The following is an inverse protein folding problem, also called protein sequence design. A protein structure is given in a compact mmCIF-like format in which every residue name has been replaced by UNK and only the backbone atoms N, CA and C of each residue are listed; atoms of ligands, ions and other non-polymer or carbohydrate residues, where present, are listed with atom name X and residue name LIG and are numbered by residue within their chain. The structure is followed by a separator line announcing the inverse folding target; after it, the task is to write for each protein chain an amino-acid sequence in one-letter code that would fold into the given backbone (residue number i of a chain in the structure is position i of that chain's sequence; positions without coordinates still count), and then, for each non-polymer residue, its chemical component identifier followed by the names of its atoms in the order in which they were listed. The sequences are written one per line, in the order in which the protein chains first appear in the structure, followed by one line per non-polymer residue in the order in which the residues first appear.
data_IF_308461559142
#
_entry.id   IF_308461559142
#
_cell.length_a   1.000
_cell.length_b   1.000
_cell.length_c   1.000
_cell.angle_alpha   90.00
_cell.angle_beta   90.00
_cell.angle_gamma   90.00
#
_symmetry.space_group_name_H-M   'P 1'
#
loop_
_entity.id
_entity.type
_entity.pdbx_description
1 polymer ?
#
# COMPACT_ATOMS: atom_id res chain seq x y z
N UNK A 1 7.73 -33.94 -22.91
CA UNK A 1 8.15 -33.28 -22.26
C UNK A 1 9.42 -32.00 -22.61
N UNK A 2 9.27 -31.16 -22.74
CA UNK A 2 9.69 -29.96 -23.65
C UNK A 2 9.54 -28.97 -22.43
N UNK A 3 10.93 -28.25 -21.99
CA UNK A 3 10.55 -26.91 -21.54
C UNK A 3 11.44 -26.19 -22.66
N UNK A 4 10.66 -24.52 -22.48
CA UNK A 4 11.18 -23.84 -23.81
C UNK A 4 11.47 -22.90 -22.94
N UNK A 5 12.34 -22.40 -22.62
CA UNK A 5 13.32 -21.03 -21.88
C UNK A 5 12.61 -20.17 -23.07
N UNK A 6 12.08 -18.90 -22.42
CA UNK A 6 11.77 -17.95 -23.12
C UNK A 6 13.14 -16.63 -22.44
N UNK A 7 13.96 -16.77 -23.36
CA UNK A 7 15.16 -15.72 -23.34
C UNK A 7 14.42 -14.56 -22.57
N UNK A 8 14.83 -13.55 -22.20
CA UNK A 8 14.89 -12.61 -21.27
C UNK A 8 15.62 -11.42 -22.26
N UNK A 9 15.12 -10.73 -23.59
CA UNK A 9 16.04 -9.81 -24.08
C UNK A 9 16.55 -9.11 -23.31
N UNK A 10 17.94 -8.50 -22.98
CA UNK A 10 18.74 -7.61 -21.95
C UNK A 10 18.45 -6.18 -23.00
N UNK A 11 17.57 -5.24 -22.49
CA UNK A 11 17.74 -3.88 -22.82
C UNK A 11 19.37 -3.21 -23.25
N UNK A 12 19.66 -2.92 -23.59
CA UNK A 12 20.93 -1.95 -23.85
C UNK A 12 21.05 -1.18 -22.98
N UNK A 13 21.60 -0.88 -21.53
CA UNK A 13 21.69 0.00 -20.95
C UNK A 13 23.01 0.89 -21.75
N UNK A 14 22.91 1.83 -22.63
CA UNK A 14 24.17 2.53 -22.86
C UNK A 14 24.47 4.11 -22.39
N UNK A 15 25.67 4.26 -22.51
CA UNK A 15 26.36 5.25 -22.20
C UNK A 15 25.83 6.26 -20.38
N UNK A 16 26.81 6.25 -19.63
CA UNK A 16 26.66 7.56 -18.52
C UNK A 16 27.14 8.46 -19.33
N UNK A 17 26.42 9.72 -18.85
CA UNK A 17 27.25 10.59 -19.35
C UNK A 17 28.04 11.39 -18.31
N UNK A 18 29.22 12.05 -18.38
CA UNK A 18 30.08 12.84 -17.73
C UNK A 18 29.55 13.29 -16.52
N UNK A 19 29.86 13.25 -15.25
CA UNK A 19 29.13 14.09 -14.25
C UNK A 19 29.38 15.49 -14.46
N UNK A 20 28.22 16.20 -14.21
CA UNK A 20 28.10 17.61 -13.83
C UNK A 20 29.03 17.79 -12.58
N UNK A 21 29.49 19.15 -12.71
CA UNK A 21 30.72 20.32 -11.54
C UNK A 21 29.81 19.48 -10.32
N UNK A 22 28.45 19.39 -10.51
CA UNK A 22 27.63 19.15 -9.00
C UNK A 22 27.74 17.60 -8.38
N UNK A 23 28.18 17.00 -9.38
CA UNK A 23 28.16 14.88 -8.76
C UNK A 23 27.47 14.60 -9.73
N UNK A 24 26.22 14.90 -10.67
CA UNK A 24 25.40 14.27 -11.19
C UNK A 24 25.50 13.48 -11.68
N UNK A 25 25.47 12.11 -12.10
CA UNK A 25 25.15 10.98 -13.45
C UNK A 25 24.11 11.06 -13.77
N UNK A 26 23.94 10.15 -15.12
CA UNK A 26 22.38 9.90 -15.77
C UNK A 26 22.53 8.24 -16.13
N UNK A 27 21.73 7.86 -16.29
CA UNK A 27 21.11 6.24 -17.14
C UNK A 27 20.24 7.44 -18.10
N UNK A 28 20.19 6.52 -19.63
CA UNK A 28 19.58 6.56 -20.65
C UNK A 28 18.22 5.79 -20.56
N UNK A 29 17.48 5.77 -20.38
CA UNK A 29 16.34 5.18 -20.85
C UNK A 29 15.34 5.46 -22.17
N UNK A 30 14.47 5.09 -22.97
CA UNK A 30 13.45 4.91 -23.81
C UNK A 30 13.44 6.49 -23.58
N UNK A 31 12.11 6.69 -22.66
CA UNK A 31 11.97 8.45 -22.45
C UNK A 31 12.12 8.27 -21.09
N UNK A 32 12.73 7.69 -20.71
CA UNK A 32 12.96 8.57 -19.20
C UNK A 32 14.58 8.55 -18.69
N UNK A 33 14.69 9.59 -18.39
CA UNK A 33 16.55 9.91 -18.11
C UNK A 33 16.75 9.78 -16.21
N UNK A 34 17.54 9.09 -16.13
CA UNK A 34 17.33 8.87 -14.37
C UNK A 34 18.55 9.43 -14.18
N UNK A 35 18.70 10.58 -13.30
CA UNK A 35 19.82 11.09 -12.73
C UNK A 35 20.36 10.64 -11.23
N UNK A 36 21.63 10.62 -11.08
CA UNK A 36 21.67 9.77 -9.53
C UNK A 36 23.36 10.52 -9.14
N UNK A 37 23.86 10.24 -7.95
CA UNK A 37 24.54 10.46 -7.55
C UNK A 37 25.45 9.69 -6.52
N UNK A 38 26.70 9.77 -6.38
CA UNK A 38 27.12 8.65 -5.47
C UNK A 38 27.33 7.29 -5.68
N UNK A 39 26.62 6.87 -4.66
CA UNK A 39 26.50 5.19 -4.66
C UNK A 39 24.94 5.09 -5.19
N UNK A 40 23.97 5.70 -5.57
CA UNK A 40 22.43 5.54 -5.79
C UNK A 40 22.38 4.85 -7.50
N UNK A 41 23.54 4.61 -7.88
CA UNK A 41 23.34 4.41 -9.17
C UNK A 41 22.02 3.11 -9.43
N UNK A 42 22.51 1.84 -8.74
CA UNK A 42 21.74 0.81 -8.39
C UNK A 42 19.99 1.24 -8.59
N UNK A 43 20.07 2.45 -7.52
CA UNK A 43 18.15 2.47 -7.52
C UNK A 43 18.11 3.04 -8.85
N UNK A 44 18.55 3.93 -9.16
CA UNK A 44 18.45 4.59 -10.59
C UNK A 44 18.66 3.93 -11.67
N UNK A 45 19.02 2.84 -11.82
CA UNK A 45 18.96 1.80 -12.61
C UNK A 45 17.33 0.84 -12.55
N UNK A 46 17.39 0.22 -11.06
CA UNK A 46 16.39 -0.15 -10.75
C UNK A 46 14.44 0.50 -11.16
N UNK A 47 14.63 1.64 -10.55
CA UNK A 47 13.61 2.62 -10.57
C UNK A 47 13.57 2.65 -12.38
N UNK A 48 14.55 2.98 -12.63
CA UNK A 48 14.31 3.16 -14.52
C UNK A 48 13.64 1.67 -15.26
N UNK A 49 14.21 0.88 -14.88
CA UNK A 49 13.51 -0.49 -15.41
C UNK A 49 12.01 -0.73 -14.95
N UNK A 50 12.08 -0.68 -13.85
CA UNK A 50 10.49 -0.61 -13.25
C UNK A 50 9.51 0.19 -13.70
N UNK A 51 9.58 1.17 -14.42
CA UNK A 51 9.06 2.32 -15.07
C UNK A 51 8.97 1.98 -16.42
N UNK A 52 10.11 1.62 -17.12
CA UNK A 52 10.38 1.29 -18.36
C UNK A 52 9.42 -0.17 -18.32
N UNK A 53 9.30 -1.01 -17.75
CA UNK A 53 8.32 -2.58 -17.47
C UNK A 53 7.35 -2.49 -16.90
N UNK A 54 6.76 -1.17 -16.92
CA UNK A 54 5.40 -1.05 -16.30
C UNK A 54 4.38 -1.08 -17.35
N UNK A 55 3.15 -1.67 -16.47
CA UNK A 55 2.26 -2.11 -17.86
C UNK A 55 1.66 -0.70 -18.42
N UNK A 56 0.63 -0.31 -19.49
CA UNK A 56 0.35 0.58 -20.04
C UNK A 56 -0.30 1.00 -18.96
N UNK A 57 -0.92 2.43 -18.52
CA UNK A 57 -1.86 2.72 -17.66
C UNK A 57 -3.49 2.94 -18.49
N UNK A 58 -4.10 2.29 -17.85
CA UNK A 58 -5.41 3.02 -18.98
C UNK A 58 -6.00 4.42 -19.33
N UNK A 59 -5.47 4.95 -20.55
CA UNK A 59 -6.59 6.36 -21.15
C UNK A 59 -4.87 7.33 -20.95
N UNK A 60 -4.20 6.76 -20.61
CA UNK A 60 -2.87 7.25 -21.01
C UNK A 60 -1.94 7.06 -22.20
N UNK A 61 -1.53 7.81 -23.16
CA UNK A 61 -0.74 8.29 -24.16
C UNK A 61 0.53 6.85 -23.63
N UNK A 62 0.63 6.03 -24.44
CA UNK A 62 2.69 5.47 -23.97
C UNK A 62 3.03 5.31 -26.03
N UNK A 63 4.07 5.51 -26.36
CA UNK A 63 4.91 5.68 -24.92
C UNK A 63 4.75 7.33 -24.61
N UNK A 64 5.32 7.63 -23.30
CA UNK A 64 4.64 8.78 -22.67
C UNK A 64 5.80 9.88 -23.06
N UNK A 65 5.64 10.81 -22.44
CA UNK A 65 6.63 12.39 -22.09
C UNK A 65 8.34 11.83 -21.99
N UNK A 66 8.93 12.41 -22.79
CA UNK A 66 10.26 12.31 -21.82
C UNK A 66 10.06 13.27 -20.54
N UNK A 67 10.80 12.28 -19.74
CA UNK A 67 10.99 12.69 -17.92
C UNK A 67 12.42 12.66 -17.46
N UNK A 68 12.67 13.39 -16.38
CA UNK A 68 13.87 13.16 -15.76
C UNK A 68 12.93 12.64 -14.24
N UNK A 69 13.97 11.07 -14.15
CA UNK A 69 13.73 10.61 -12.59
C UNK A 69 15.17 11.03 -11.86
N UNK A 70 15.03 11.79 -11.02
CA UNK A 70 15.74 12.27 -9.96
C UNK A 70 16.14 11.35 -8.90
N UNK A 71 16.95 10.82 -8.41
CA UNK A 71 17.31 10.37 -7.03
C UNK A 71 18.03 11.15 -6.28
N UNK A 72 17.22 11.48 -5.17
CA UNK A 72 17.98 12.72 -4.21
C UNK A 72 18.51 11.53 -2.96
N UNK A 73 20.21 12.12 -3.06
CA UNK A 73 20.57 11.61 -2.16
C UNK A 73 21.00 11.81 -0.51
N UNK A 74 19.71 12.83 -0.15
CA UNK A 74 19.70 13.18 0.98
C UNK A 74 18.26 13.90 1.15
N UNK A 75 17.65 14.18 2.44
CA UNK A 75 16.49 14.83 2.68
C UNK A 75 16.59 16.49 2.19
N UNK A 76 17.52 16.79 2.57
CA UNK A 76 18.51 18.36 2.08
C UNK A 76 18.33 18.12 0.77
N UNK A 77 18.89 17.73 0.11
CA UNK A 77 18.62 17.65 -1.52
C UNK A 77 17.33 17.75 -2.33
N UNK A 78 16.34 16.37 -1.73
CA UNK A 78 15.41 16.53 -1.83
C UNK A 78 14.26 17.43 -2.04
N UNK A 79 14.43 18.15 -0.84
CA UNK A 79 13.42 19.58 -0.65
C UNK A 79 13.83 20.60 -1.17
N UNK A 80 15.16 20.66 -1.79
CA UNK A 80 16.00 21.89 -2.55
C UNK A 80 15.30 21.61 -4.10
N UNK A 81 15.48 20.31 -4.22
CA UNK A 81 15.23 19.93 -5.50
C UNK A 81 13.37 20.01 -5.94
N UNK A 82 12.74 19.74 -4.79
CA UNK A 82 11.40 20.15 -5.14
C UNK A 82 11.17 21.70 -4.75
N UNK A 83 12.15 22.48 -4.38
CA UNK A 83 11.60 23.96 -3.98
C UNK A 83 10.89 24.48 -2.80
N UNK A 84 11.37 23.38 -1.61
CA UNK A 84 10.61 23.35 -0.43
C UNK A 84 10.61 22.35 0.56
N UNK A 85 10.00 22.51 2.01
CA UNK A 85 9.94 21.16 2.76
C UNK A 85 8.65 20.64 2.00
N UNK A 86 9.18 18.93 1.69
CA UNK A 86 8.64 17.91 1.61
C UNK A 86 7.91 17.84 2.79
N UNK A 87 6.65 16.93 2.86
CA UNK A 87 6.01 16.74 4.20
C UNK A 87 7.11 14.98 4.21
N UNK A 88 7.13 14.62 5.75
CA UNK A 88 7.97 13.40 6.21
C UNK A 88 7.28 12.14 5.40
N UNK A 89 6.38 11.97 5.03
CA UNK A 89 5.17 10.80 4.80
C UNK A 89 5.61 11.12 3.41
N UNK A 90 5.91 11.72 2.60
CA UNK A 90 5.52 11.69 0.86
C UNK A 90 7.10 11.21 0.54
N UNK A 91 6.66 9.67 -0.01
CA UNK A 91 8.01 8.60 -0.42
C UNK A 91 8.70 9.52 -1.18
N UNK A 92 7.85 10.42 -2.12
CA UNK A 92 8.34 10.95 -3.80
C UNK A 92 7.56 12.13 -4.42
N UNK A 93 7.86 12.75 -5.44
CA UNK A 93 7.18 13.79 -5.71
C UNK A 93 7.00 13.35 -7.27
N UNK A 94 6.42 13.68 -7.89
CA UNK A 94 6.26 14.36 -9.34
C UNK A 94 6.31 15.38 -9.25
N UNK A 95 6.64 15.78 -10.13
CA UNK A 95 6.60 17.55 -10.63
C UNK A 95 6.07 18.00 -12.42
N UNK A 96 4.76 17.85 -12.49
CA UNK A 96 3.82 18.02 -13.67
C UNK A 96 4.92 18.60 -14.51
N UNK A 97 4.92 20.00 -13.80
CA UNK A 97 5.25 21.53 -14.84
C UNK A 97 6.53 21.17 -15.31
N UNK A 98 7.41 19.98 -15.14
CA UNK A 98 9.25 20.19 -15.35
C UNK A 98 9.33 17.97 -15.66
N UNK A 99 8.01 17.44 -16.08
CA UNK A 99 8.10 16.29 -16.25
C UNK A 99 9.36 15.39 -15.55
N UNK A 100 9.46 15.93 -14.29
CA UNK A 100 10.19 15.23 -13.35
C UNK A 100 9.97 14.00 -12.25
N UNK A 101 10.42 13.15 -11.87
CA UNK A 101 9.98 12.84 -10.36
C UNK A 101 11.25 12.20 -9.37
N UNK A 102 11.11 12.76 -8.73
CA UNK A 102 11.91 12.86 -7.40
C UNK A 102 11.92 11.58 -6.38
N UNK A 103 12.56 10.87 -6.01
CA UNK A 103 12.56 9.83 -5.53
C UNK A 103 13.60 9.82 -4.11
N UNK A 104 13.82 9.37 -2.87
CA UNK A 104 14.60 9.45 -2.01
C UNK A 104 15.64 8.14 -1.87
N UNK A 105 16.94 7.87 -2.16
CA UNK A 105 18.05 7.71 -2.15
C UNK A 105 18.05 6.16 -1.35
N UNK A 106 18.98 5.23 -1.87
CA UNK A 106 18.57 4.04 -0.74
C UNK A 106 19.03 4.30 -0.02
N UNK A 107 19.54 4.90 1.08
CA UNK A 107 20.27 4.77 2.37
C UNK A 107 18.99 5.16 3.36
N UNK A 108 18.50 6.09 2.63
CA UNK A 108 17.31 6.51 3.77
C UNK A 108 15.75 6.41 2.84
N UNK A 109 15.49 5.47 2.10
CA UNK A 109 14.05 4.76 1.75
C UNK A 109 14.18 3.42 2.49
N UNK A 110 13.39 3.45 3.75
CA UNK A 110 13.13 2.12 4.44
C UNK A 110 12.34 1.21 3.83
N UNK A 111 11.71 1.08 2.47
CA UNK A 111 10.32 0.82 1.89
C UNK A 111 10.59 -0.67 1.66
N UNK A 112 9.83 -1.43 1.37
CA UNK A 112 10.30 -2.87 0.27
C UNK A 112 10.05 -2.23 -0.89
N UNK A 113 10.42 -3.87 -1.77
CA UNK A 113 10.65 -3.50 -3.21
C UNK A 113 9.20 -3.25 -3.44
N UNK A 114 7.84 -3.93 -3.00
CA UNK A 114 6.53 -3.68 -3.54
C UNK A 114 5.95 -2.23 -3.31
N UNK A 115 6.40 -1.79 -2.14
CA UNK A 115 5.94 -0.63 -1.56
C UNK A 115 6.94 0.55 -2.73
N UNK A 116 8.33 0.80 -3.21
CA UNK A 116 8.49 0.96 -4.47
C UNK A 116 8.19 0.98 -5.80
N UNK A 117 7.65 -0.17 -6.19
CA UNK A 117 6.55 -0.56 -7.51
C UNK A 117 5.66 0.25 -7.21
N UNK A 118 4.81 0.42 -6.13
CA UNK A 118 3.40 0.82 -5.95
C UNK A 118 3.46 2.71 -5.95
N UNK A 119 4.81 3.32 -5.29
CA UNK A 119 5.12 4.69 -5.15
C UNK A 119 5.41 5.35 -6.87
N UNK A 120 6.43 4.22 -7.37
CA UNK A 120 7.03 4.81 -8.61
C UNK A 120 5.80 4.93 -9.58
N UNK A 121 5.18 3.87 -9.47
CA UNK A 121 3.75 3.87 -10.21
C UNK A 121 2.35 4.64 -10.26
N UNK A 122 2.22 5.67 -8.51
CA UNK A 122 1.50 6.70 -8.20
C UNK A 122 2.30 7.55 -9.24
N UNK A 123 3.63 8.46 -8.67
CA UNK A 123 4.20 9.55 -9.26
C UNK A 123 4.03 9.32 -10.78
N UNK A 124 4.13 8.03 -11.36
CA UNK A 124 4.43 7.92 -12.75
C UNK A 124 2.66 8.35 -13.30
N UNK A 125 1.83 7.78 -12.74
CA UNK A 125 0.37 8.50 -13.16
C UNK A 125 0.13 10.07 -13.07
N UNK A 126 0.66 10.40 -11.90
CA UNK A 126 0.34 11.76 -12.13
C UNK A 126 1.26 12.89 -13.26
N UNK A 127 2.15 12.36 -13.30
CA UNK A 127 3.09 12.51 -14.96
C UNK A 127 2.74 12.71 -16.06
N UNK A 128 1.88 11.24 -16.42
CA UNK A 128 1.15 10.91 -17.03
C UNK A 128 -0.04 11.54 -17.16
N UNK A 129 -0.86 11.34 -16.28
CA UNK A 129 -1.92 12.09 -16.37
C UNK A 129 -2.31 13.63 -17.04
N UNK A 130 -1.05 14.47 -15.66
CA UNK A 130 -0.99 15.73 -16.53
C UNK A 130 -0.92 15.90 -17.53
N UNK A 131 0.45 14.94 -18.38
CA UNK A 131 1.02 15.08 -19.70
C UNK A 131 0.04 15.05 -20.84
N UNK A 132 -1.29 14.16 -20.06
CA UNK A 132 -2.34 13.66 -21.21
C UNK A 132 -3.33 15.11 -21.32
N UNK A 133 -4.21 15.26 -20.03
CA UNK A 133 -4.92 16.61 -19.71
C UNK A 133 -4.38 18.18 -20.12
N UNK A 134 -2.74 18.23 -20.53
CA UNK A 134 -2.48 19.60 -20.20
C UNK A 134 -2.89 20.50 -19.81
N UNK A 135 -3.29 21.67 -20.37
CA UNK A 135 -3.73 22.76 -19.41
C UNK A 135 -5.16 22.44 -18.74
N UNK A 136 -6.09 21.30 -19.06
CA UNK A 136 -7.44 20.97 -18.15
C UNK A 136 -7.05 21.20 -16.57
N UNK A 137 -7.69 21.95 -15.95
CA UNK A 137 -7.72 21.66 -14.50
C UNK A 137 -8.81 20.15 -14.09
N UNK A 138 -7.82 19.40 -13.61
CA UNK A 138 -8.23 17.92 -12.94
C UNK A 138 -8.12 18.15 -11.59
N UNK A 139 -9.22 17.52 -11.08
CA UNK A 139 -10.17 17.56 -9.95
C UNK A 139 -9.62 16.85 -9.10
N UNK A 140 -9.02 17.29 -7.71
CA UNK A 140 -8.10 17.11 -6.94
C UNK A 140 -8.07 15.39 -6.60
N UNK A 141 -9.45 15.03 -6.41
CA UNK A 141 -10.08 13.78 -5.89
C UNK A 141 -10.00 12.75 -7.37
N UNK A 142 -9.72 13.10 -8.07
CA UNK A 142 -9.48 12.27 -9.49
C UNK A 142 -7.90 11.93 -10.00
N UNK A 143 -7.09 12.85 -10.20
CA UNK A 143 -5.83 12.87 -9.91
C UNK A 143 -4.99 11.96 -9.03
N UNK A 144 -5.21 12.60 -7.83
CA UNK A 144 -4.79 11.30 -6.56
C UNK A 144 -5.59 10.00 -6.60
N UNK A 145 -6.95 9.67 -6.49
CA UNK A 145 -7.32 8.86 -7.01
C UNK A 145 -6.91 7.51 -8.26
N UNK A 146 -6.82 8.35 -9.40
CA UNK A 146 -6.50 7.55 -10.42
C UNK A 146 -5.00 7.30 -10.21
N UNK A 147 -4.02 7.78 -9.53
CA UNK A 147 -3.03 7.42 -9.45
C UNK A 147 -2.63 6.41 -8.28
N UNK A 148 -3.59 6.39 -7.24
CA UNK A 148 -3.64 5.24 -6.12
C UNK A 148 -4.00 3.84 -6.93
N UNK A 149 -4.93 4.33 -7.72
CA UNK A 149 -5.89 2.90 -8.54
C UNK A 149 -4.83 2.55 -8.78
N UNK A 150 -4.03 3.25 -10.28
CA UNK A 150 -2.64 2.91 -11.10
C UNK A 150 -1.60 2.03 -10.25
N UNK A 151 -1.45 2.75 -8.79
CA UNK A 151 -0.50 1.47 -8.44
C UNK A 151 -0.65 0.40 -8.02
N UNK A 152 -2.04 -0.09 -8.56
CA UNK A 152 -2.51 -1.48 -7.54
C UNK A 152 -3.11 -1.58 -6.76
N UNK A 153 -4.06 -0.28 -6.59
CA UNK A 153 -4.85 -0.01 -5.45
C UNK A 153 -4.46 -0.77 -4.07
N UNK A 154 -5.76 -1.31 -3.36
CA UNK A 154 -5.79 -1.31 -2.21
C UNK A 154 -4.61 -2.75 -1.89
N UNK A 155 -3.66 -2.24 -0.52
CA UNK A 155 -3.06 -3.61 -0.04
C UNK A 155 -4.44 -3.84 0.98
N UNK A 156 -3.63 -5.48 1.28
CA UNK A 156 -5.47 -6.05 2.82
C UNK A 156 -5.74 -5.08 3.24
N UNK A 157 -4.76 -4.49 4.16
CA UNK A 157 -4.95 -3.18 5.07
C UNK A 157 -5.56 -1.72 4.57
N UNK A 158 -5.10 -1.81 3.12
CA UNK A 158 -6.22 -0.32 2.83
C UNK A 158 -7.46 -0.99 2.85
N UNK A 159 -7.69 -1.92 2.07
CA UNK A 159 -9.31 -2.11 2.25
C UNK A 159 -9.70 -2.35 3.72
N UNK A 160 -9.19 -2.41 4.32
CA UNK A 160 -9.59 -2.47 6.21
C UNK A 160 -9.88 -0.98 6.39
N UNK A 161 -8.59 -0.35 5.99
CA UNK A 161 -8.62 1.60 6.64
C UNK A 161 -10.23 1.50 6.05
N UNK A 162 -10.50 1.44 4.30
CA UNK A 162 -11.91 2.42 3.64
C UNK A 162 -12.92 1.74 4.73
N UNK A 163 -12.74 0.08 4.68
CA UNK A 163 -14.05 -0.58 5.44
C UNK A 163 -14.64 0.48 6.87
N UNK A 164 -13.31 0.64 7.92
CA UNK A 164 -13.73 1.77 8.52
C UNK A 164 -14.29 2.52 8.35
N UNK A 165 -13.74 3.51 7.23
CA UNK A 165 -13.37 4.85 7.70
C UNK A 165 -15.19 4.92 7.03
N UNK A 166 -16.18 4.54 6.11
CA UNK A 166 -17.17 3.89 5.44
C UNK A 166 -17.93 3.37 6.41
N UNK A 167 -17.70 2.85 7.48
CA UNK A 167 -18.68 2.13 8.20
C UNK A 167 -18.79 3.08 10.04
N UNK A 168 -17.96 4.06 10.06
CA UNK A 168 -18.12 5.11 11.28
C UNK A 168 -18.79 6.23 10.39
N UNK A 169 -18.98 6.34 8.99
CA UNK A 169 -19.96 7.64 8.28
C UNK A 169 -19.25 8.91 8.18
N UNK A 170 -17.90 9.01 8.29
CA UNK A 170 -16.63 10.27 8.26
C UNK A 170 -16.30 10.44 6.82
N UNK A 171 -17.44 9.89 5.68
CA UNK A 171 -16.56 9.87 4.52
C UNK A 171 -17.27 11.14 3.72
N UNK A 172 -16.56 12.27 3.63
CA UNK A 172 -16.70 13.65 3.34
C UNK A 172 -17.42 13.73 1.51
N UNK A 173 -18.01 14.67 1.29
CA UNK A 173 -18.26 14.79 0.06
C UNK A 173 -17.27 14.90 -1.38
N UNK A 174 -17.58 14.60 -2.04
CA UNK A 174 -16.38 14.31 -3.00
C UNK A 174 -15.97 16.35 -3.29
N UNK A 175 -17.01 16.91 -3.11
CA UNK A 175 -16.56 18.00 -3.63
C UNK A 175 -15.93 18.98 -2.44
N UNK A 176 -15.70 18.34 -1.25
CA UNK A 176 -15.28 18.68 0.09
C UNK A 176 -13.53 18.22 -0.12
N UNK A 177 -13.36 17.09 -0.68
CA UNK A 177 -12.32 16.48 -0.80
C UNK A 177 -11.49 17.22 -2.25
N UNK A 178 -12.60 17.75 -2.59
CA UNK A 178 -11.87 18.92 -3.86
C UNK A 178 -11.72 20.10 -3.25
N UNK A 179 -11.91 20.71 -2.43
CA UNK A 179 -12.24 21.61 -1.47
C UNK A 179 -10.78 22.51 -0.20
N UNK A 180 -10.57 21.07 0.33
CA UNK A 180 -9.84 21.17 1.85
C UNK A 180 -9.35 19.60 2.14
N UNK A 181 -7.95 19.70 1.30
CA UNK A 181 -7.17 18.24 1.34
C UNK A 181 -6.29 18.04 2.71
N UNK A 182 -6.75 17.42 3.57
CA UNK A 182 -6.46 17.61 5.28
C UNK A 182 -4.32 17.40 5.34
N UNK A 183 -4.46 17.85 5.85
CA UNK A 183 -2.75 18.28 6.47
C UNK A 183 -2.36 17.06 7.08
N UNK A 184 -3.20 16.71 7.68
CA UNK A 184 -2.92 15.91 8.73
C UNK A 184 -2.71 14.06 7.92
N UNK A 185 -1.40 13.51 8.20
CA UNK A 185 -1.23 11.84 7.39
C UNK A 185 -2.21 11.14 7.48
N UNK A 186 -2.97 11.06 8.70
CA UNK A 186 -3.99 9.67 8.93
C UNK A 186 -5.36 10.25 8.09
N UNK A 187 -5.96 11.24 8.26
CA UNK A 187 -7.52 12.11 7.28
C UNK A 187 -6.89 11.96 5.85
N UNK A 188 -5.54 11.89 5.30
CA UNK A 188 -5.09 12.28 4.21
C UNK A 188 -4.87 10.95 3.41
N UNK A 189 -4.45 10.01 4.40
CA UNK A 189 -4.63 8.32 3.93
C UNK A 189 -6.30 8.11 3.05
N UNK A 190 -6.86 8.43 4.06
CA UNK A 190 -8.09 8.10 4.17
C UNK A 190 -9.23 8.97 2.68
N UNK A 191 -8.65 10.15 2.76
CA UNK A 191 -8.90 10.83 1.56
C UNK A 191 -8.29 10.15 0.14
N UNK A 192 -7.44 9.98 0.02
CA UNK A 192 -6.63 8.69 -1.36
C UNK A 192 -7.73 7.73 -1.80
N UNK A 193 -8.15 6.76 -0.34
CA UNK A 193 -8.37 5.69 -0.28
C UNK A 193 -9.62 5.94 -0.98
N UNK A 194 -10.83 7.03 -0.40
CA UNK A 194 -11.66 7.27 -0.70
C UNK A 194 -11.32 7.46 -2.52
N UNK A 195 -10.89 8.71 -3.01
CA UNK A 195 -10.64 8.96 -4.48
C UNK A 195 -10.43 7.81 -5.62
N UNK A 196 -9.30 6.48 -4.81
CA UNK A 196 -9.20 5.75 -5.28
C UNK A 196 -10.59 4.57 -5.87
N UNK A 197 -11.31 4.66 -4.80
CA UNK A 197 -12.51 3.83 -4.43
C UNK A 197 -13.54 4.44 -5.79
N UNK A 198 -14.13 5.49 -5.86
CA UNK A 198 -14.38 6.59 -6.84
C UNK A 198 -14.19 5.62 -8.60
N UNK A 199 -12.60 5.78 -8.59
CA UNK A 199 -12.08 5.48 -10.03
C UNK A 199 -11.90 3.79 -9.88
N UNK A 200 -12.05 3.31 -9.00
CA UNK A 200 -11.90 1.34 -9.01
C UNK A 200 -13.73 0.88 -9.73
N UNK A 201 -14.98 1.83 -8.79
CA UNK A 201 -16.07 2.17 -9.54
C UNK A 201 -16.36 2.12 -10.93
N UNK A 202 -15.90 2.89 -11.06
CA UNK A 202 -15.98 3.58 -12.84
C UNK A 202 -15.14 2.64 -13.69
N UNK A 203 -14.18 2.18 -13.34
CA UNK A 203 -13.86 1.02 -14.05
C UNK A 203 -14.82 -0.22 -13.68
N UNK A 204 -15.24 -0.69 -12.73
CA UNK A 204 -15.83 -1.57 -12.44
C UNK A 204 -17.46 -1.44 -13.44
N UNK A 205 -17.46 -0.45 -13.92
CA UNK A 205 -19.08 -0.25 -14.02
C UNK A 205 -18.56 -0.43 -15.93
N UNK A 206 -17.64 -0.06 -16.39
CA UNK A 206 -17.58 0.45 -17.88
C UNK A 206 -16.43 -0.43 -18.52
N UNK A 207 -15.38 -1.42 -17.28
CA UNK A 207 -14.05 -1.70 -17.60
C UNK A 207 -13.07 -0.63 -18.05
N UNK A 208 -11.87 -0.90 -18.16
CA UNK A 208 -10.76 0.10 -18.47
C UNK A 208 -10.68 1.08 -19.42
N UNK A 209 -11.49 0.35 -20.02
CA UNK A 209 -12.32 0.85 -21.83
C UNK A 209 -12.92 2.30 -21.69
N UNK A 210 -13.92 2.11 -20.56
CA UNK A 210 -14.69 3.19 -20.22
C UNK A 210 -14.29 4.69 -19.63
N UNK A 211 -12.95 4.04 -18.80
CA UNK A 211 -12.05 4.94 -18.15
C UNK A 211 -11.03 6.07 -19.25
N UNK A 212 -10.79 4.97 -20.29
CA UNK A 212 -10.07 5.45 -21.69
C UNK A 212 -10.86 6.63 -22.53
N UNK A 213 -12.23 6.01 -22.95
CA UNK A 213 -12.93 6.75 -23.58
C UNK A 213 -13.44 7.95 -22.38
N UNK A 214 -13.29 7.98 -21.43
CA UNK A 214 -13.82 9.43 -20.66
C UNK A 214 -12.70 9.99 -20.51
N UNK A 215 -11.31 9.98 -20.66
CA UNK A 215 -10.38 10.73 -20.73
C UNK A 215 -9.86 11.25 -21.80
N UNK A 216 -10.33 10.49 -23.12
CA UNK A 216 -10.62 10.92 -24.13
C UNK A 216 -11.67 12.05 -24.47
N UNK A 217 -12.61 11.52 -24.41
CA UNK A 217 -13.91 12.61 -23.93
C UNK A 217 -14.05 13.67 -23.55
N UNK A 218 -13.04 13.59 -22.47
CA UNK A 218 -12.84 14.78 -21.77
C UNK A 218 -11.94 15.77 -21.96
N UNK A 219 -10.57 15.61 -22.49
CA UNK A 219 -9.96 16.71 -23.58
C UNK A 219 -10.49 16.77 -24.52
N UNK A 220 -11.31 15.82 -25.08
CA UNK A 220 -11.95 16.55 -26.15
C UNK A 220 -12.96 17.72 -26.23
N UNK A 221 -13.89 17.65 -25.19
CA UNK A 221 -14.92 18.27 -24.82
C UNK A 221 -14.53 19.63 -23.92
N UNK A 222 -12.94 19.22 -23.03
CA UNK A 222 -12.72 20.56 -22.54
C UNK A 222 -13.65 20.81 -21.14
N UNK A 223 -14.25 19.49 -20.80
CA UNK A 223 -15.70 19.81 -20.09
C UNK A 223 -15.69 18.26 -19.18
N UNK A 224 -15.03 18.42 -17.95
CA UNK A 224 -15.46 17.12 -16.86
C UNK A 224 -16.49 16.59 -17.32
N UNK A 225 -17.82 17.14 -16.93
CA UNK A 225 -19.06 17.14 -16.50
C UNK A 225 -19.61 16.60 -17.80
N UNK A 226 -19.56 17.09 -18.89
CA UNK A 226 -19.47 16.82 -20.23
C UNK A 226 -19.11 15.40 -20.64
N UNK A 227 -18.01 15.15 -20.29
CA UNK A 227 -17.60 13.94 -20.74
C UNK A 227 -17.87 12.46 -19.96
N UNK A 228 -18.06 12.82 -18.47
CA UNK A 228 -18.97 12.23 -17.52
C UNK A 228 -20.31 11.68 -17.85
N UNK A 229 -21.06 12.92 -18.41
CA UNK A 229 -22.51 12.08 -18.81
C UNK A 229 -21.79 11.65 -19.78
N UNK A 230 -21.79 11.65 -21.23
CA UNK A 230 -21.33 10.97 -22.13
C UNK A 230 -21.31 9.79 -22.20
N UNK A 231 -20.22 9.14 -21.00
CA UNK A 231 -19.64 7.79 -21.20
C UNK A 231 -20.28 7.07 -20.11
N UNK A 232 -20.63 7.83 -19.02
CA UNK A 232 -21.19 7.22 -17.49
C UNK A 232 -22.76 7.34 -17.65
N UNK A 233 -23.25 8.35 -18.23
CA UNK A 233 -24.75 8.54 -18.12
C UNK A 233 -25.02 9.32 -17.12
N UNK A 234 -24.04 9.72 -16.60
CA UNK A 234 -24.14 10.21 -15.17
C UNK A 234 -23.50 11.74 -14.99
N UNK A 235 -23.95 12.49 -14.17
CA UNK A 235 -23.68 13.66 -13.47
C UNK A 235 -22.78 13.56 -12.17
N UNK A 236 -21.92 14.60 -11.78
CA UNK A 236 -20.70 14.08 -11.00
C UNK A 236 -21.79 14.22 -9.36
N UNK A 237 -22.61 14.50 -9.57
CA UNK A 237 -23.67 14.57 -7.99
C UNK A 237 -24.55 12.93 -8.21
N UNK A 238 -24.69 13.05 -9.11
CA UNK A 238 -25.40 11.43 -9.32
C UNK A 238 -24.18 10.33 -9.13
N UNK A 239 -22.87 10.78 -9.90
CA UNK A 239 -22.08 9.81 -9.50
C UNK A 239 -21.21 9.65 -8.03
N UNK A 240 -21.18 10.46 -7.25
CA UNK A 240 -21.36 10.63 -5.88
C UNK A 240 -22.24 9.35 -4.87
N UNK A 241 -23.33 9.47 -5.74
CA UNK A 241 -24.89 9.10 -5.22
C UNK A 241 -24.58 7.55 -4.89
N UNK A 242 -24.57 7.30 -6.33
CA UNK A 242 -24.55 5.64 -6.96
C UNK A 242 -22.95 5.26 -6.32
N UNK A 243 -22.24 6.05 -6.19
CA UNK A 243 -20.72 5.43 -5.58
C UNK A 243 -21.09 5.14 -4.11
N UNK A 244 -21.41 6.13 -3.61
CA UNK A 244 -22.03 5.60 -1.70
C UNK A 244 -23.24 4.72 -1.85
N UNK A 245 -23.79 4.35 -2.43
CA UNK A 245 -24.56 2.88 -2.75
C UNK A 245 -23.62 1.65 -2.96
N UNK A 246 -23.38 1.64 -4.68
CA UNK A 246 -21.71 1.11 -4.15
C UNK A 246 -21.15 0.06 -3.43
N UNK A 247 -20.42 1.40 -2.48
CA UNK A 247 -19.58 1.17 -1.70
C UNK A 247 -20.73 0.60 -0.36
N UNK A 248 -21.87 1.15 -0.02
CA UNK A 248 -22.53 0.41 1.07
C UNK A 248 -22.74 -0.59 0.85
N UNK A 249 -22.59 -1.01 -0.25
CA UNK A 249 -23.45 -2.75 -0.96
C UNK A 249 -22.06 -3.46 -0.56
N UNK A 250 -21.18 -3.15 -1.13
CA UNK A 250 -20.19 -4.13 -0.94
C UNK A 250 -19.23 -3.89 0.36
N UNK A 251 -19.65 -3.02 0.85
CA UNK A 251 -18.73 -2.77 2.52
C UNK A 251 -19.87 -2.81 3.98
N UNK A 252 -20.81 -2.78 3.34
CA UNK A 252 -22.18 -2.58 4.53
C UNK A 252 -22.18 -3.73 4.89
N UNK A 253 -21.92 -4.96 5.33
CA UNK A 253 -22.02 -6.27 5.95
C UNK A 253 -21.33 -6.03 7.45
N UNK A 254 -20.25 -5.36 7.08
CA UNK A 254 -19.50 -5.39 8.23
C UNK A 254 -20.11 -4.37 9.26
N UNK A 255 -20.88 -2.95 9.11
CA UNK A 255 -21.57 -2.41 9.61
C UNK A 255 -22.94 -2.75 10.48
N UNK A 256 -23.09 -3.84 9.47
CA UNK A 256 -23.95 -4.99 10.29
C UNK A 256 -24.08 -5.89 11.19
N UNK A 257 -22.51 -6.69 10.89
CA UNK A 257 -21.86 -7.18 11.37
C UNK A 257 -21.50 -6.28 13.20
N UNK A 258 -20.60 -5.54 13.33
CA UNK A 258 -20.78 -4.35 14.07
C UNK A 258 -21.49 -4.63 15.15
N UNK A 259 -22.38 -3.49 14.87
CA UNK A 259 -24.01 -3.32 15.15
C UNK A 259 -24.97 -4.54 15.24
N UNK A 260 -24.63 -5.60 15.37
CA UNK A 260 -24.91 -6.77 15.62
C UNK A 260 -24.72 -7.55 16.96
N UNK A 261 -25.68 -7.37 17.76
CA UNK A 261 -25.47 -7.89 19.54
C UNK A 261 -25.44 -9.30 19.19
N UNK A 262 -26.50 -9.90 18.17
CA UNK A 262 -26.15 -11.71 18.32
C UNK A 262 -25.04 -12.29 17.72
N UNK A 263 -24.38 -11.58 16.37
CA UNK A 263 -23.34 -11.50 15.98
C UNK A 263 -22.08 -11.60 17.22
N UNK A 264 -22.10 -10.47 18.16
CA UNK A 264 -20.67 -10.58 19.07
C UNK A 264 -21.39 -12.07 20.18
N UNK A 265 -23.00 -12.24 20.49
CA UNK A 265 -22.72 -12.88 21.64
C UNK A 265 -22.23 -14.21 20.89
N UNK A 266 -22.72 -15.02 19.46
CA UNK A 266 -22.21 -16.34 18.99
C UNK A 266 -20.51 -15.69 18.96
N UNK A 267 -19.88 -14.83 18.92
CA UNK A 267 -18.55 -14.91 18.41
C UNK A 267 -18.11 -15.20 20.33
N UNK A 268 -18.77 -14.22 21.13
CA UNK A 268 -18.06 -14.64 22.39
C UNK A 268 -18.55 -16.03 23.23
N UNK A 269 -19.54 -16.74 22.96
CA UNK A 269 -19.95 -17.92 23.14
C UNK A 269 -18.97 -19.21 22.23
N UNK A 270 -18.36 -18.46 21.45
CA UNK A 270 -18.01 -19.40 20.27
C UNK A 270 -16.29 -19.35 20.72
N UNK A 271 -15.89 -18.06 21.44
CA UNK A 271 -14.44 -17.93 21.85
C UNK A 271 -14.41 -18.28 23.81
N UNK A 272 -15.33 -18.44 24.41
CA UNK A 272 -15.46 -19.09 25.53
C UNK A 272 -15.28 -20.30 25.71
N UNK A 273 -16.15 -20.95 24.49
CA UNK A 273 -16.03 -22.97 24.09
C UNK A 273 -14.96 -23.15 23.71
N UNK A 274 -13.89 -22.30 22.78
CA UNK A 274 -12.45 -22.73 22.13
C UNK A 274 -11.39 -22.13 23.69
N UNK A 275 -11.45 -21.65 24.59
CA UNK A 275 -10.74 -21.20 26.07
C UNK A 275 -11.47 -22.78 27.07
N UNK A 276 -12.57 -23.08 26.64
CA UNK A 276 -12.89 -23.84 27.87
C UNK A 276 -12.00 -24.89 27.31
N UNK A 277 -12.30 -25.48 25.92
CA UNK A 277 -11.57 -26.95 25.49
C UNK A 277 -10.31 -26.61 25.53
N UNK A 278 -9.48 -25.64 25.31
CA UNK A 278 -8.29 -25.80 25.43
C UNK A 278 -7.51 -25.36 26.89
N UNK A 279 -8.84 -25.08 27.58
CA UNK A 279 -7.99 -25.06 28.80
C UNK A 279 -8.31 -27.00 29.56
N UNK A 280 -9.19 -27.55 29.13
CA UNK A 280 -9.78 -29.10 29.36
C UNK A 280 -8.39 -29.93 28.96
N UNK A 281 -7.69 -29.58 27.16
CA UNK A 281 -6.80 -29.99 26.88
C UNK A 281 -4.96 -29.81 27.61
N UNK A 282 -5.47 -28.75 27.72
CA UNK A 282 -3.78 -28.11 28.49
C UNK A 282 -3.87 -28.78 29.72
N UNK A 283 -5.07 -28.93 30.21
CA UNK A 283 -5.00 -29.62 31.89
C UNK A 283 -5.05 -31.46 31.73
N UNK A 284 -5.37 -32.02 30.60
CA UNK A 284 -5.40 -33.34 30.44
C UNK A 284 -3.85 -33.33 29.74
N UNK A 285 -3.52 -32.99 29.35
CA UNK A 285 -1.70 -32.81 28.91
C UNK A 285 -1.02 -32.63 30.06
N UNK A 286 -1.02 -31.67 31.06
CA UNK A 286 -0.32 -31.41 32.43
C UNK A 286 -0.84 -32.48 33.27
N UNK A 287 -1.66 -33.30 33.37
CA UNK A 287 -2.35 -34.67 34.18
C UNK A 287 -1.25 -35.88 33.21
N UNK A 288 -1.11 -35.66 32.12
CA UNK A 288 -0.33 -36.80 31.83
C UNK A 288 0.88 -36.54 32.00
N UNK A 289 1.29 -35.29 32.11
CA UNK A 289 2.94 -35.15 32.48
C UNK A 289 3.06 -35.19 33.80
N UNK A 290 2.55 -35.01 34.04
CA UNK A 290 2.59 -35.52 36.27
C UNK A 290 2.33 -37.03 36.46
N UNK A 291 1.27 -37.43 35.76
CA UNK A 291 1.75 -39.05 35.97
C UNK A 291 2.58 -39.67 35.79
N UNK A 292 3.10 -38.86 34.45
CA UNK A 292 4.68 -39.67 34.21
C UNK A 292 5.80 -39.10 35.04
N UNK A 293 5.51 -38.32 36.03
CA UNK A 293 6.54 -37.58 36.57
C UNK A 293 7.12 -39.20 37.59
N UNK A 294 8.09 -39.55 38.15
CA UNK A 294 8.84 -40.38 39.05
C UNK A 294 8.16 -39.53 40.35
N UNK A 295 7.78 -40.22 41.31
CA UNK A 295 7.27 -39.74 43.18
C UNK A 295 8.59 -39.09 43.52
N UNK A 296 7.98 -38.09 43.75
CA UNK A 296 9.21 -36.75 44.57
C UNK A 296 10.41 -37.84 45.60
N UNK A 297 9.72 -38.89 46.30
CA UNK A 297 10.68 -39.55 47.25
C UNK A 297 11.04 -40.84 46.62
N UNK A 298 12.18 -40.77 46.44
CA UNK A 298 12.97 -42.38 45.97
C UNK A 298 12.80 -42.99 47.07
N UNK A 299 12.13 -44.53 46.86
CA UNK A 299 11.76 -45.44 48.30
C UNK A 299 13.20 -46.09 48.60
N UNK A 300 13.67 -45.56 48.66
CA UNK A 300 15.06 -46.05 49.31
C UNK A 300 15.52 -45.91 50.89
N UNK A 301 14.88 -44.72 51.12
CA UNK A 301 14.93 -44.27 52.42
C UNK A 301 13.40 -45.27 53.33
N UNK A 302 12.70 -45.47 53.07
CA UNK A 302 11.45 -46.46 53.50
C UNK A 302 12.05 -48.37 54.28
N UNK A 303 12.99 -48.61 53.48
CA UNK A 303 13.60 -49.83 54.35
C UNK A 303 14.75 -49.70 54.73
N UNK A 304 14.91 -48.77 55.82
CA UNK A 304 16.03 -49.06 56.62
C UNK A 304 15.68 -48.44 58.40
N UNK A 305 14.84 -49.53 58.75
CA UNK A 305 14.77 -49.73 59.83
C UNK A 305 15.65 -50.05 61.05
N UNK A 306 16.76 -49.01 61.39
CA UNK A 306 17.83 -49.38 62.07
C UNK A 306 17.42 -49.60 63.64
N UNK A 307 17.65 -51.01 64.07
CA UNK A 307 17.63 -51.41 65.86
C UNK A 307 18.15 -50.11 66.14
N UNK A 308 17.63 -49.58 67.16
CA UNK A 308 18.13 -49.05 68.15
C UNK A 308 19.46 -49.72 69.07
N UNK A 309 20.74 -48.73 68.91
CA UNK A 309 21.87 -49.49 69.67
C UNK A 309 21.59 -48.94 70.91
N UNK A 310 21.38 -49.82 72.12
CA UNK A 310 21.56 -49.49 73.76
C UNK A 310 22.76 -48.90 74.27
N UNK A 311 23.28 -47.63 74.73
CA UNK A 311 23.96 -47.59 75.08
C UNK A 311 24.38 -48.52 76.56
N UNK A 312 24.61 -49.43 76.75
CA UNK A 312 25.07 -50.03 77.83
C UNK A 312 25.38 -49.75 79.66
N UNK A 313 25.28 -49.18 80.72
CA UNK A 313 26.13 -48.32 81.77
C UNK A 313 27.16 -48.29 81.93
N UNK A 314 27.46 -46.90 82.31
CA UNK A 314 29.14 -46.67 82.65
C UNK A 314 29.54 -47.29 83.66
N UNK A 315 31.14 -48.06 83.42
CA UNK A 315 31.75 -48.73 84.54
C UNK A 315 32.75 -47.81 85.39
N UNK A 316 32.81 -47.73 86.41
CA UNK A 316 33.55 -47.35 87.42
C UNK A 316 34.99 -47.70 87.29
#
# INVERSE_FOLDING_TARGET
MLVVLAAASAASMSAQTPPDPAGWRSLQGTTITARYQGTDSLRAARALALLESTTRLPGLSQPGPRLTLTVAPTRAVMDSLVGGRVPEWAGAVAISERMEMIIPGGRFWPGTLLEEVRLLRHEWAHLLLAHEMGSLRIPRWFNEGYAEWAAGGWSGGGAWKLRVALAFGDAPPLDSIALRWPRDRVPAEVAYLLSASVIQYLVESSGTRGLETFLAEWKRQRSFEAALRGVYGATQAQLETDWRKWVKRRYGWLTVLADSAVFWAILSVALVAMFVVRRRYRREQMARLRADEPPDAPEFWKAGGGEPVDPGPPSR
#
